data_IF_248493296674
#
_entry.id   IF_248493296674
#
_cell.length_a   1.000
_cell.length_b   1.000
_cell.length_c   1.000
_cell.angle_alpha   90.00
_cell.angle_beta   90.00
_cell.angle_gamma   90.00
#
_symmetry.space_group_name_H-M   'P 1'
#
loop_
_entity.id
_entity.type
_entity.pdbx_description
1 polymer ?
#
# COMPACT_ATOMS: atom_id res chain seq x y z
N UNK A 1 -4.41 -3.46 -6.79
CA UNK A 1 -4.36 -3.03 -5.01
C UNK A 1 -3.26 -3.15 -5.08
N UNK A 2 -2.24 -2.17 -4.35
CA UNK A 2 -0.67 -2.34 -4.05
C UNK A 2 -0.65 -2.55 -2.60
N UNK A 3 0.66 -3.35 -2.15
CA UNK A 3 0.94 -3.64 -0.54
C UNK A 3 2.07 -2.87 -0.96
N UNK A 4 2.76 -2.75 0.53
CA UNK A 4 3.72 -3.08 1.77
C UNK A 4 4.27 -4.24 2.06
N UNK A 5 5.22 -5.14 2.12
CA UNK A 5 5.25 -6.31 2.79
C UNK A 5 6.75 -6.18 3.36
N UNK A 6 6.58 -6.87 4.58
CA UNK A 6 7.64 -6.88 5.57
C UNK A 6 8.20 -8.65 4.74
N UNK A 7 9.45 -8.55 4.58
CA UNK A 7 10.06 -10.21 4.31
C UNK A 7 11.32 -10.45 5.40
N UNK A 8 9.92 -11.13 6.38
CA UNK A 8 11.39 -11.92 7.22
C UNK A 8 12.76 -12.41 7.40
N UNK A 9 13.02 -12.92 5.92
CA UNK A 9 14.04 -13.76 5.62
C UNK A 9 15.18 -12.42 5.07
N UNK A 10 14.89 -11.16 5.07
CA UNK A 10 15.94 -10.37 4.68
C UNK A 10 15.98 -9.20 5.47
N UNK A 11 14.70 -9.09 6.60
CA UNK A 11 14.11 -8.16 7.59
C UNK A 11 14.63 -6.64 7.01
N UNK A 12 13.70 -6.84 5.55
CA UNK A 12 13.30 -5.04 4.68
C UNK A 12 11.76 -5.60 4.50
N UNK A 13 11.19 -4.53 4.19
CA UNK A 13 9.97 -4.06 3.38
C UNK A 13 10.52 -3.57 1.88
N UNK A 14 9.38 -3.97 1.12
CA UNK A 14 9.31 -3.79 -0.32
C UNK A 14 7.89 -3.57 -0.79
N UNK A 15 7.52 -2.78 -1.60
CA UNK A 15 6.13 -2.46 -2.47
C UNK A 15 5.97 -3.43 -3.48
N UNK A 16 4.99 -4.40 -3.45
CA UNK A 16 4.22 -4.65 -4.95
C UNK A 16 3.02 -4.82 -5.12
N UNK A 17 2.06 -4.82 -6.50
CA UNK A 17 1.26 -5.28 -7.28
C UNK A 17 0.73 -6.82 -6.35
N UNK A 18 -0.31 -6.65 -6.04
CA UNK A 18 -1.23 -8.06 -5.85
C UNK A 18 -1.83 -8.64 -6.98
N UNK A 19 -1.09 -10.09 -6.89
CA UNK A 19 -1.60 -10.80 -8.36
C UNK A 19 -2.74 -11.94 -7.87
N UNK A 20 -2.81 -12.50 -6.96
CA UNK A 20 -3.73 -12.89 -5.97
C UNK A 20 -4.03 -12.80 -4.75
N UNK A 21 -4.38 -13.42 -3.51
CA UNK A 21 -5.13 -13.47 -2.35
C UNK A 21 -6.22 -14.17 -1.96
N UNK A 22 -5.24 -15.31 -1.47
CA UNK A 22 -6.93 -16.68 -0.63
C UNK A 22 -6.83 -16.58 0.59
N UNK A 23 -7.55 -17.49 1.23
CA UNK A 23 -7.94 -17.24 2.42
C UNK A 23 -7.60 -19.16 2.56
N UNK A 24 -6.90 -19.47 3.45
CA UNK A 24 -6.51 -20.52 4.03
C UNK A 24 -7.11 -21.47 4.87
N UNK A 25 -7.99 -20.23 5.42
CA UNK A 25 -8.16 -21.20 7.05
C UNK A 25 -8.01 -20.08 8.18
N UNK A 26 -6.60 -19.44 8.28
CA UNK A 26 -5.61 -19.03 8.86
C UNK A 26 -5.17 -17.90 8.73
N UNK A 27 -5.80 -16.61 8.02
CA UNK A 27 -5.81 -15.25 7.87
C UNK A 27 -5.11 -15.46 6.56
N UNK A 28 -5.16 -14.43 6.04
CA UNK A 28 -5.19 -14.41 4.23
C UNK A 28 -3.40 -14.84 4.19
N UNK A 29 -3.24 -14.82 2.88
CA UNK A 29 -1.98 -14.86 1.89
C UNK A 29 -2.26 -14.19 0.94
N UNK A 30 -1.00 -13.33 0.36
CA UNK A 30 -1.17 -12.41 -0.92
C UNK A 30 0.07 -12.90 -1.57
N UNK A 31 -0.30 -12.94 -2.95
CA UNK A 31 0.62 -13.47 -4.06
C UNK A 31 1.41 -11.78 -4.66
N UNK A 32 2.18 -11.75 -3.82
CA UNK A 32 3.09 -10.57 -4.51
C UNK A 32 4.60 -11.05 -5.67
N UNK A 33 5.42 -9.75 -6.36
CA UNK A 33 5.98 -10.05 -6.59
C UNK A 33 7.56 -9.35 -5.58
N UNK A 34 8.26 -9.82 -5.02
CA UNK A 34 9.63 -9.57 -4.31
C UNK A 34 10.48 -9.17 -5.21
N UNK A 35 10.70 -7.91 -5.77
CA UNK A 35 11.39 -7.34 -6.65
C UNK A 35 13.53 -7.89 -6.57
N UNK A 36 14.43 -7.57 -6.85
CA UNK A 36 15.64 -7.73 -7.13
C UNK A 36 16.51 -7.57 -8.84
N UNK A 37 17.92 -7.61 -8.42
CA UNK A 37 18.51 -6.96 -9.49
C UNK A 37 18.53 -8.08 -10.53
N UNK A 38 17.93 -9.20 -10.80
CA UNK A 38 17.88 -10.25 -11.66
C UNK A 38 16.32 -10.85 -11.97
N UNK A 39 15.58 -9.72 -11.56
CA UNK A 39 13.94 -9.59 -11.65
C UNK A 39 13.40 -10.25 -10.73
N UNK A 40 13.64 -10.73 -9.98
CA UNK A 40 13.19 -11.26 -8.42
C UNK A 40 12.21 -12.34 -8.48
N UNK A 41 11.24 -12.60 -7.76
CA UNK A 41 10.56 -13.82 -7.67
C UNK A 41 9.10 -13.57 -7.11
N UNK A 42 8.15 -14.29 -7.70
CA UNK A 42 6.92 -14.60 -7.35
C UNK A 42 6.64 -15.63 -6.11
N UNK A 43 5.57 -15.34 -4.83
CA UNK A 43 5.32 -15.67 -4.05
C UNK A 43 4.70 -15.63 -2.77
N UNK A 44 3.51 -16.44 -2.44
CA UNK A 44 3.03 -16.12 -0.78
C UNK A 44 3.30 -15.59 -0.15
N UNK A 45 2.98 -14.09 0.32
CA UNK A 45 3.55 -14.15 1.85
C UNK A 45 2.45 -13.75 2.80
N UNK A 46 2.34 -13.99 3.97
CA UNK A 46 1.33 -14.41 4.84
C UNK A 46 0.85 -12.97 5.03
N UNK A 47 -0.33 -12.54 5.36
CA UNK A 47 -0.87 -11.38 6.21
C UNK A 47 -0.29 -10.87 7.17
N UNK A 48 -0.22 -12.08 8.35
CA UNK A 48 0.19 -11.90 9.93
C UNK A 48 1.02 -13.12 9.82
N UNK A 49 1.84 -12.30 11.09
CA UNK A 49 2.65 -13.38 11.50
C UNK A 49 2.59 -14.18 12.37
N UNK A 50 2.44 -15.74 11.96
CA UNK A 50 2.26 -16.70 12.68
C UNK A 50 3.15 -16.67 14.04
N UNK A 51 4.24 -16.73 13.67
CA UNK A 51 5.74 -17.30 14.62
C UNK A 51 5.70 -16.37 15.84
N UNK A 52 5.06 -15.82 16.48
CA UNK A 52 5.55 -14.75 17.46
C UNK A 52 4.53 -14.99 18.76
N UNK A 53 3.40 -15.90 18.79
CA UNK A 53 2.91 -16.54 19.87
C UNK A 53 2.15 -15.51 20.69
N UNK A 54 2.38 -14.34 20.12
CA UNK A 54 1.70 -13.06 21.07
C UNK A 54 0.05 -13.14 20.28
N UNK A 55 -0.58 -12.25 21.47
CA UNK A 55 -2.27 -12.20 21.03
C UNK A 55 -3.09 -11.50 20.07
N UNK A 56 -1.89 -10.81 19.39
CA UNK A 56 -1.74 -9.70 18.60
C UNK A 56 -1.11 -10.04 17.23
N UNK A 57 -1.04 -10.76 16.32
CA UNK A 57 0.17 -11.35 15.17
C UNK A 57 0.59 -10.12 14.87
N UNK A 58 1.87 -10.13 14.47
CA UNK A 58 2.33 -8.61 13.94
C UNK A 58 1.54 -8.71 12.07
N UNK A 59 0.99 -7.36 11.49
CA UNK A 59 0.77 -7.26 10.08
C UNK A 59 1.96 -7.27 8.93
N UNK A 60 2.16 -8.36 8.53
CA UNK A 60 2.91 -8.38 7.03
C UNK A 60 2.95 -7.74 6.00
N UNK A 61 1.96 -7.80 5.37
CA UNK A 61 1.12 -7.14 4.40
C UNK A 61 0.19 -5.74 4.53
N UNK A 62 0.86 -4.62 4.42
CA UNK A 62 0.20 -3.63 4.82
C UNK A 62 -0.54 -3.05 3.12
N UNK A 63 -1.71 -2.89 3.12
CA UNK A 63 -2.92 -2.12 2.31
C UNK A 63 -1.85 -0.71 1.63
N UNK A 64 -1.82 -0.29 0.60
CA UNK A 64 -1.41 0.96 -0.05
C UNK A 64 -2.49 1.37 -0.80
N UNK A 65 -2.44 0.66 -1.84
CA UNK A 65 -4.41 1.07 -2.52
C UNK A 65 -5.31 -0.30 -2.61
N UNK A 66 -6.10 -0.14 -1.94
CA UNK A 66 -7.22 -1.28 -1.59
C UNK A 66 -8.24 -1.50 -2.99
N UNK A 67 -7.78 -0.98 -3.93
CA UNK A 67 -8.77 -0.88 -5.28
C UNK A 67 -8.37 -2.91 -5.73
N UNK A 68 -9.38 -3.69 -5.42
CA UNK A 68 -9.11 -4.62 -6.95
C UNK A 68 -8.66 -4.55 -7.92
N UNK A 69 -7.96 -4.97 -8.68
CA UNK A 69 -7.41 -4.79 -9.96
C UNK A 69 -8.86 -5.57 -10.74
N UNK A 70 -8.88 -4.96 -12.22
CA UNK A 70 -10.20 -5.08 -12.79
C UNK A 70 -9.64 -6.39 -13.49
N UNK A 71 -11.13 -7.27 -13.41
CA UNK A 71 -10.86 -8.64 -14.04
C UNK A 71 -10.38 -9.62 -13.12
N UNK A 72 -10.39 -9.49 -12.11
CA UNK A 72 -10.40 -10.48 -10.50
C UNK A 72 -11.50 -11.58 -10.68
N UNK A 73 -11.52 -12.22 -10.26
CA UNK A 73 -12.46 -13.43 -9.87
C UNK A 73 -12.60 -13.76 -8.58
N UNK A 74 -13.50 -14.09 -7.87
CA UNK A 74 -13.94 -15.38 -6.50
C UNK A 74 -14.18 -16.21 -6.43
N UNK A 75 -13.45 -17.27 -6.16
CA UNK A 75 -13.92 -18.81 -5.94
C UNK A 75 -13.94 -19.20 -4.43
N UNK A 76 -14.93 -20.06 -4.09
CA UNK A 76 -14.70 -20.60 -3.05
C UNK A 76 -15.26 -22.24 -2.94
N UNK A 77 -14.74 -22.62 -1.68
CA UNK A 77 -14.88 -24.34 -1.91
C UNK A 77 -15.98 -24.33 -1.45
N UNK A 78 -16.91 -25.76 -0.76
CA UNK A 78 -18.04 -25.87 -0.84
C UNK A 78 -17.85 -25.89 1.38
N UNK A 79 -16.50 -25.45 1.48
CA UNK A 79 -16.57 -25.10 2.87
C UNK A 79 -15.33 -24.66 3.17
N UNK A 80 -15.33 -24.04 4.66
CA UNK A 80 -13.90 -23.41 4.93
C UNK A 80 -12.58 -24.39 5.17
N UNK A 81 -12.92 -25.58 6.22
CA UNK A 81 -12.09 -26.67 5.44
C UNK A 81 -11.73 -27.59 4.56
N UNK A 82 -12.21 -27.32 3.59
CA UNK A 82 -11.70 -27.56 1.93
C UNK A 82 -11.35 -26.68 1.03
N UNK A 83 -10.47 -27.41 0.50
CA UNK A 83 -9.52 -26.74 -0.29
C UNK A 83 -10.19 -27.06 -1.93
N UNK A 84 -10.30 -25.69 -2.47
CA UNK A 84 -11.08 -25.49 -3.99
C UNK A 84 -10.80 -26.89 -4.30
N UNK A 85 -11.89 -27.41 -4.89
CA UNK A 85 -12.07 -28.27 -5.94
C UNK A 85 -10.86 -27.97 -6.93
N UNK A 86 -10.21 -29.43 -7.63
CA UNK A 86 -9.15 -29.40 -8.98
C UNK A 86 -7.93 -28.90 -8.16
N UNK A 87 -7.70 -28.76 -6.99
CA UNK A 87 -6.33 -28.67 -6.52
C UNK A 87 -5.47 -29.89 -5.39
N UNK A 88 -6.58 -31.06 -4.67
CA UNK A 88 -6.95 -31.27 -3.93
C UNK A 88 -5.70 -32.89 -4.22
N UNK A 89 -5.20 -32.83 -5.37
CA UNK A 89 -3.93 -33.72 -5.71
C UNK A 89 -3.02 -33.11 -6.20
N UNK A 90 -2.81 -31.90 -6.59
CA UNK A 90 -1.74 -31.05 -6.78
C UNK A 90 -1.16 -30.37 -5.91
N UNK A 91 -1.43 -30.07 -4.59
CA UNK A 91 -0.75 -29.58 -3.29
C UNK A 91 -0.54 -30.52 -2.28
N UNK A 92 0.16 -29.74 -1.29
CA UNK A 92 0.35 -30.90 -0.52
C UNK A 92 -0.77 -31.61 0.80
N UNK A 93 -0.84 -32.55 1.52
CA UNK A 93 -2.23 -32.82 1.95
C UNK A 93 -2.36 -31.98 3.31
N UNK A 94 -1.46 -31.02 3.70
CA UNK A 94 -1.56 -29.68 4.89
C UNK A 94 -2.06 -28.47 3.86
N UNK A 95 -1.96 -28.44 2.62
CA UNK A 95 -2.29 -27.45 2.25
C UNK A 95 -3.62 -26.77 2.14
N UNK A 96 -4.13 -26.28 2.83
CA UNK A 96 -6.15 -25.59 2.99
C UNK A 96 -5.85 -24.39 1.74
N UNK A 97 -6.45 -24.12 1.03
CA UNK A 97 -7.36 -22.57 0.54
C UNK A 97 -8.55 -22.85 0.46
N UNK A 98 -9.40 -22.28 0.38
CA UNK A 98 -11.08 -22.05 0.74
C UNK A 98 -11.33 -20.88 0.12
N UNK A 99 -10.63 -19.95 -0.10
CA UNK A 99 -10.96 -18.94 -1.02
C UNK A 99 -9.82 -18.48 -1.85
N UNK A 100 -10.44 -18.01 -2.72
CA UNK A 100 -9.33 -17.42 -4.21
C UNK A 100 -9.73 -16.08 -4.59
N UNK A 101 -9.34 -15.33 -4.61
CA UNK A 101 -9.68 -13.64 -5.09
C UNK A 101 -8.45 -12.95 -5.94
N UNK A 102 -8.53 -13.22 -7.20
CA UNK A 102 -6.91 -12.69 -8.24
C UNK A 102 -7.36 -12.98 -9.72
N UNK A 103 -6.56 -12.68 -10.17
CA UNK A 103 -6.72 -13.22 -11.95
C UNK A 103 -6.72 -14.49 -12.54
N UNK A 104 -7.72 -14.54 -13.25
CA UNK A 104 -8.23 -15.94 -13.59
C UNK A 104 -7.07 -17.02 -14.44
N UNK A 105 -6.55 -16.29 -14.74
CA UNK A 105 -5.44 -16.67 -15.42
C UNK A 105 -4.32 -17.63 -14.60
N UNK A 106 -3.80 -16.93 -13.67
CA UNK A 106 -3.05 -17.44 -12.37
C UNK A 106 -3.91 -19.00 -11.66
N UNK A 107 -5.48 -18.80 -11.51
CA UNK A 107 -6.02 -20.02 -11.13
C UNK A 107 -6.21 -20.92 -11.85
N UNK A 108 -6.84 -20.68 -13.20
CA UNK A 108 -6.70 -21.50 -15.03
C UNK A 108 -5.44 -22.42 -14.48
N UNK A 109 -4.30 -21.77 -14.57
CA UNK A 109 -2.99 -22.37 -14.24
C UNK A 109 -2.41 -23.04 -13.18
N UNK A 110 -3.57 -24.24 -13.04
CA UNK A 110 -3.80 -24.95 -11.95
C UNK A 110 -1.97 -25.84 -11.30
N UNK A 111 -1.36 -25.86 -12.13
CA UNK A 111 -0.11 -26.60 -11.58
C UNK A 111 0.57 -25.09 -11.29
N UNK A 112 0.72 -23.92 -12.22
CA UNK A 112 1.78 -23.13 -11.60
C UNK A 112 1.54 -22.68 -9.95
N UNK A 113 -0.49 -22.76 -9.74
CA UNK A 113 -1.04 -22.15 -8.80
C UNK A 113 -0.28 -23.23 -7.87
N UNK A 114 -0.37 -24.23 -8.14
CA UNK A 114 -0.48 -25.54 -6.99
C UNK A 114 1.33 -25.46 -6.49
N UNK A 115 1.99 -24.79 -7.06
CA UNK A 115 3.57 -24.85 -7.01
C UNK A 115 4.14 -23.89 -5.88
N UNK A 116 2.95 -22.90 -5.82
CA UNK A 116 2.89 -21.50 -5.21
C UNK A 116 2.38 -21.84 -3.81
N UNK A 117 1.26 -22.18 -3.92
CA UNK A 117 0.46 -23.10 -2.68
C UNK A 117 1.53 -23.58 -2.07
N UNK A 118 2.15 -24.62 -2.49
CA UNK A 118 3.04 -25.40 -1.52
C UNK A 118 4.09 -24.42 -1.01
N UNK A 119 4.47 -23.45 -1.57
CA UNK A 119 5.30 -22.45 -0.92
C UNK A 119 6.59 -22.32 -1.96
N UNK A 120 6.69 -22.92 -2.85
CA UNK A 120 7.97 -22.74 -3.74
C UNK A 120 7.18 -21.02 -4.26
N UNK A 121 8.65 -20.54 -5.05
CA UNK A 121 8.22 -19.24 -5.31
C UNK A 121 8.88 -19.87 -7.03
N UNK A 122 8.50 -19.04 -7.73
CA UNK A 122 8.64 -18.37 -9.37
C UNK A 122 9.41 -16.79 -9.83
N UNK A 123 10.67 -17.49 -9.99
CA UNK A 123 11.30 -16.48 -10.84
C UNK A 123 10.49 -15.62 -12.34
N UNK A 124 10.31 -14.19 -11.47
CA UNK A 124 9.51 -13.48 -12.30
C UNK A 124 10.01 -13.12 -13.92
N UNK A 125 11.07 -12.79 -13.54
CA UNK A 125 11.88 -13.02 -15.64
C UNK A 125 12.00 -14.30 -16.33
N UNK A 126 11.22 -14.13 -17.21
CA UNK A 126 10.89 -15.29 -17.96
C UNK A 126 9.59 -16.15 -18.06
N UNK A 127 9.16 -15.77 -17.10
CA UNK A 127 7.58 -16.06 -16.43
C UNK A 127 6.62 -15.42 -16.89
N UNK A 128 5.40 -16.47 -16.81
CA UNK A 128 3.98 -15.64 -17.32
C UNK A 128 3.87 -13.94 -16.74
N UNK A 129 4.57 -14.17 -15.41
CA UNK A 129 4.31 -12.57 -14.56
C UNK A 129 4.51 -11.13 -15.68
N UNK A 130 5.61 -11.81 -15.88
CA UNK A 130 6.87 -11.04 -16.53
C UNK A 130 5.51 -10.33 -18.10
N UNK A 131 5.30 -11.32 -18.92
CA UNK A 131 4.15 -10.83 -19.73
C UNK A 131 2.64 -10.37 -19.32
N UNK A 132 2.23 -10.37 -17.89
CA UNK A 132 0.92 -9.99 -17.65
C UNK A 132 1.20 -8.88 -16.07
N UNK A 133 2.50 -7.99 -16.75
CA UNK A 133 2.49 -7.03 -15.50
C UNK A 133 1.15 -6.42 -14.97
N UNK A 134 1.42 -6.07 -13.83
CA UNK A 134 0.10 -4.70 -13.79
C UNK A 134 0.88 -3.80 -12.37
N UNK A 135 -0.15 -2.69 -12.76
CA UNK A 135 0.27 -1.33 -12.03
C UNK A 135 -0.79 -0.69 -11.70
N UNK A 136 -0.15 -0.43 -10.37
CA UNK A 136 -1.58 0.48 -9.42
C UNK A 136 -1.66 2.25 -9.88
N UNK A 137 -0.49 2.75 -10.86
CA UNK A 137 0.09 3.89 -11.16
C UNK A 137 -1.29 4.85 -12.47
N UNK A 138 -0.78 5.79 -11.97
CA UNK A 138 -1.79 6.57 -12.74
C UNK A 138 -1.75 7.48 -13.57
N UNK A 139 -2.42 7.54 -14.68
CA UNK A 139 -1.37 8.62 -15.72
C UNK A 139 -1.66 9.90 -14.93
N UNK A 140 -0.58 10.87 -15.39
CA UNK A 140 -0.82 12.13 -14.95
C UNK A 140 -0.48 12.01 -13.31
N UNK A 141 0.19 11.47 -12.15
CA UNK A 141 0.30 11.20 -11.59
C UNK A 141 2.00 11.37 -11.17
N UNK A 142 2.37 11.78 -10.23
CA UNK A 142 4.02 11.68 -10.11
C UNK A 142 4.30 10.80 -8.61
N UNK A 143 5.00 9.65 -8.27
CA UNK A 143 4.81 8.91 -7.16
C UNK A 143 6.47 9.01 -6.52
N UNK A 144 6.38 9.12 -4.91
CA UNK A 144 7.47 9.76 -4.23
C UNK A 144 7.74 8.11 -3.65
N UNK A 145 8.54 7.30 -4.38
CA UNK A 145 8.86 5.99 -3.90
C UNK A 145 10.41 5.66 -3.30
N UNK A 146 11.47 6.59 -3.47
CA UNK A 146 12.51 6.73 -3.27
C UNK A 146 13.17 7.65 -2.18
N UNK A 147 14.14 8.26 -1.86
CA UNK A 147 15.27 9.28 -1.42
C UNK A 147 15.35 10.64 -2.49
N UNK A 148 15.31 9.85 -4.09
CA UNK A 148 15.40 10.67 -4.89
C UNK A 148 14.33 11.13 -5.62
N UNK A 149 13.09 10.31 -5.26
CA UNK A 149 11.86 11.50 -5.88
C UNK A 149 11.02 12.04 -4.95
N UNK A 150 11.59 12.12 -3.54
CA UNK A 150 11.32 12.67 -2.21
C UNK A 150 11.79 14.37 -3.08
N UNK A 151 13.56 13.92 -2.90
CA UNK A 151 14.42 15.03 -3.68
C UNK A 151 14.21 15.86 -4.46
N UNK A 152 13.54 15.43 -5.64
CA UNK A 152 13.40 16.01 -7.03
C UNK A 152 11.60 16.54 -6.49
N UNK A 153 11.01 16.06 -6.07
CA UNK A 153 9.40 16.60 -5.47
C UNK A 153 9.53 18.05 -4.96
N UNK A 154 10.65 18.01 -3.84
CA UNK A 154 10.89 18.92 -2.64
C UNK A 154 11.34 19.99 -3.22
N UNK A 155 12.12 19.79 -4.45
CA UNK A 155 13.27 20.47 -5.22
C UNK A 155 11.72 21.66 -6.44
N UNK A 156 10.86 20.78 -6.99
CA UNK A 156 10.04 21.63 -7.86
C UNK A 156 9.07 22.17 -7.40
N UNK A 157 8.81 21.72 -5.83
CA UNK A 157 7.80 22.78 -4.86
C UNK A 157 8.19 23.88 -3.81
N UNK A 158 10.06 24.05 -4.11
CA UNK A 158 10.46 25.46 -3.68
C UNK A 158 10.55 24.85 -2.07
N UNK A 159 10.57 23.34 -1.88
CA UNK A 159 10.35 23.18 -0.23
C UNK A 159 9.29 23.65 0.59
N UNK A 160 8.11 23.56 0.17
CA UNK A 160 6.86 24.51 0.77
C UNK A 160 6.99 25.95 0.84
N UNK A 161 7.86 26.31 0.63
CA UNK A 161 8.38 27.81 1.00
C UNK A 161 7.52 28.55 0.34
N UNK A 162 6.78 29.72 1.32
CA UNK A 162 5.76 30.70 0.80
C UNK A 162 4.19 29.45 0.35
N UNK A 163 4.40 28.72 1.24
CA UNK A 163 2.81 27.96 0.91
C UNK A 163 2.06 27.89 1.76
N UNK A 164 1.01 27.95 1.47
CA UNK A 164 -0.15 27.20 2.75
C UNK A 164 -0.89 25.78 2.30
N UNK A 165 -1.55 24.91 3.53
CA UNK A 165 -2.21 23.90 3.42
C UNK A 165 -3.71 24.46 3.47
N UNK A 166 -3.99 24.56 2.24
CA UNK A 166 -5.43 24.98 1.92
C UNK A 166 -6.57 23.93 2.40
N UNK A 167 -6.10 22.36 1.89
CA UNK A 167 -6.96 21.62 2.18
C UNK A 167 -6.89 20.75 2.39
N UNK A 168 -7.24 19.81 3.93
CA UNK A 168 -6.93 18.30 4.12
C UNK A 168 -8.54 17.27 4.51
N UNK A 169 -8.45 16.52 3.55
CA UNK A 169 -9.42 15.55 3.41
C UNK A 169 -8.73 14.43 4.01
N UNK A 170 -9.79 13.18 4.66
CA UNK A 170 -9.77 11.96 4.90
C UNK A 170 -10.87 11.03 4.57
N UNK A 171 -10.07 10.07 3.85
CA UNK A 171 -11.20 8.91 3.83
C UNK A 171 -10.76 7.43 4.80
N UNK A 172 -11.63 7.17 5.54
CA UNK A 172 -11.42 5.65 6.28
C UNK A 172 -11.79 4.33 5.40
N UNK A 173 -12.87 4.72 4.72
CA UNK A 173 -12.97 3.45 3.94
C UNK A 173 -14.53 3.14 4.66
N UNK A 174 -14.55 3.07 6.21
CA UNK A 174 -15.55 3.14 7.19
C UNK A 174 -16.84 3.43 6.91
N UNK A 175 -18.05 3.31 6.72
CA UNK A 175 -19.57 3.35 7.28
C UNK A 175 -20.05 2.75 7.60
N UNK A 176 -21.68 3.36 8.03
CA UNK A 176 -22.76 2.53 8.29
C UNK A 176 -23.86 2.53 7.55
N UNK A 177 -24.77 1.76 7.25
CA UNK A 177 -25.41 1.28 5.97
C UNK A 177 -26.90 2.50 6.65
N UNK A 178 -28.18 3.03 5.74
CA UNK A 178 -29.01 3.45 6.36
C UNK A 178 -30.11 2.09 7.33
N UNK A 179 -29.72 1.10 6.92
CA UNK A 179 -30.52 0.02 7.60
C UNK A 179 -29.47 -0.14 9.42
N UNK A 180 -28.51 0.89 9.81
CA UNK A 180 -27.60 0.82 11.24
C UNK A 180 -26.42 -0.63 10.61
N UNK A 181 -26.45 -1.08 9.94
CA UNK A 181 -25.32 -2.21 9.35
C UNK A 181 -24.30 -1.24 9.68
N UNK A 182 -22.96 -2.06 10.43
CA UNK A 182 -21.65 -1.07 10.43
C UNK A 182 -20.44 -1.63 9.56
N UNK A 183 -19.80 -1.46 9.36
CA UNK A 183 -18.83 -1.85 8.36
C UNK A 183 -17.30 -0.79 9.02
N UNK A 184 -17.14 -1.63 9.90
CA UNK A 184 -16.06 -1.09 10.43
C UNK A 184 -14.59 -1.23 10.03
N UNK A 185 -14.05 -1.05 8.74
CA UNK A 185 -13.10 -1.58 8.26
C UNK A 185 -12.54 0.03 7.46
N UNK A 186 -11.31 0.53 8.28
CA UNK A 186 -10.61 1.51 7.57
C UNK A 186 -9.82 1.15 6.61
N UNK A 187 -10.23 0.32 5.01
CA UNK A 187 -9.99 -0.13 4.21
C UNK A 187 -9.30 0.88 3.16
N UNK A 188 -9.76 2.17 3.16
CA UNK A 188 -9.07 3.55 2.24
C UNK A 188 -7.81 3.46 2.47
N UNK A 189 -8.07 4.75 3.93
CA UNK A 189 -7.34 5.27 4.98
C UNK A 189 -6.04 6.26 3.58
N UNK A 190 -7.01 7.27 2.87
CA UNK A 190 -6.21 7.45 2.18
C UNK A 190 -6.84 9.57 2.79
N UNK A 191 -5.12 10.19 2.69
CA UNK A 191 -5.58 11.14 3.16
C UNK A 191 -5.00 12.42 1.52
N UNK A 192 -5.67 13.56 1.18
CA UNK A 192 -5.83 14.43 0.37
C UNK A 192 -5.21 15.93 1.00
N UNK A 193 -4.31 16.15 0.26
CA UNK A 193 -3.54 17.49 1.02
C UNK A 193 -3.50 18.39 -0.15
N UNK A 194 -4.23 19.86 -0.53
CA UNK A 194 -3.83 20.68 -1.24
C UNK A 194 -3.14 21.86 -0.80
N UNK A 195 -1.91 22.33 -0.93
CA UNK A 195 -1.36 23.59 -1.00
C UNK A 195 -1.21 24.75 -2.06
N UNK A 196 -1.19 25.78 -1.82
CA UNK A 196 -1.48 26.68 -2.42
C UNK A 196 0.28 27.27 -2.65
N UNK A 197 0.73 28.01 -3.42
CA UNK A 197 2.19 28.61 -3.13
C UNK A 197 2.33 29.75 -4.01
N UNK A 198 3.38 30.43 -3.49
CA UNK A 198 3.59 31.55 -4.56
C UNK A 198 4.46 31.57 -5.62
N UNK A 199 5.42 30.15 -5.20
CA UNK A 199 6.50 30.04 -6.52
C UNK A 199 6.01 28.55 -7.49
N UNK A 200 4.84 28.00 -7.27
CA UNK A 200 4.23 26.86 -8.35
C UNK A 200 2.97 27.19 -8.04
N UNK A 201 2.45 26.72 -9.40
CA UNK A 201 0.45 26.08 -9.06
C UNK A 201 0.55 25.14 -7.83
N UNK A 202 -0.46 24.91 -7.21
CA UNK A 202 -1.15 24.36 -6.30
C UNK A 202 -0.70 23.20 -6.43
N UNK A 203 -0.65 22.14 -5.62
CA UNK A 203 -0.04 21.19 -4.77
C UNK A 203 -1.24 19.75 -4.64
N UNK A 204 -1.35 19.08 -5.38
CA UNK A 204 -2.34 17.96 -5.02
C UNK A 204 -1.69 16.95 -4.60
N UNK A 205 -1.04 16.67 -3.02
CA UNK A 205 -1.04 15.31 -2.72
C UNK A 205 -2.25 14.36 -2.26
N UNK A 206 -1.72 13.21 -2.24
CA UNK A 206 -2.45 12.27 -1.99
C UNK A 206 -1.30 10.76 -1.33
N UNK A 207 -1.74 11.08 0.05
CA UNK A 207 -0.95 9.99 0.82
C UNK A 207 -1.94 8.80 1.19
N UNK A 208 -1.32 7.52 0.98
CA UNK A 208 -1.94 6.19 0.46
C UNK A 208 -1.72 5.41 1.30
N UNK A 209 -2.77 4.66 2.25
CA UNK A 209 -1.97 4.18 3.44
C UNK A 209 -2.08 4.28 4.72
N UNK A 210 -2.48 5.96 4.80
CA UNK A 210 -2.12 6.64 5.83
C UNK A 210 -2.12 5.68 7.60
N UNK A 211 -1.02 5.80 8.19
CA UNK A 211 -1.01 5.11 9.55
C UNK A 211 -0.97 6.32 11.26
N UNK A 212 -0.59 7.77 10.50
CA UNK A 212 -0.97 8.69 11.49
C UNK A 212 -1.28 9.93 10.67
N UNK A 213 -2.04 10.88 10.99
CA UNK A 213 -2.20 12.28 10.34
C UNK A 213 -2.39 13.46 11.86
N UNK A 214 -1.53 14.22 12.13
CA UNK A 214 -1.53 14.65 13.01
C UNK A 214 -1.36 16.29 12.46
N UNK A 215 -2.88 16.81 12.44
CA UNK A 215 -3.41 18.27 11.74
C UNK A 215 -3.19 18.97 12.96
N UNK A 216 -2.44 20.23 12.52
CA UNK A 216 -1.86 20.83 13.77
C UNK A 216 -1.89 22.76 12.88
N UNK A 217 -2.89 22.90 12.60
CA UNK A 217 -3.07 25.03 12.24
C UNK A 217 -2.81 25.78 12.57
N UNK A 218 -2.03 26.68 12.33
CA UNK A 218 -1.25 28.19 13.19
C UNK A 218 -2.42 28.37 14.29
N UNK A 219 -2.09 29.12 15.27
CA UNK A 219 -3.05 30.05 16.15
C UNK A 219 -3.34 30.83 15.82
N UNK A 220 -4.59 31.73 16.74
CA UNK A 220 -4.47 32.89 16.46
C UNK A 220 -3.38 34.16 16.41
N UNK A 221 -3.50 34.47 15.80
CA UNK A 221 -2.49 36.05 15.23
C UNK A 221 -0.48 34.92 14.40
N UNK A 222 -0.84 33.78 14.61
CA UNK A 222 0.12 33.29 13.70
C UNK A 222 0.09 33.54 12.17
N UNK A 223 1.06 33.32 10.94
CA UNK A 223 1.16 33.36 10.12
C UNK A 223 0.57 31.71 9.85
N UNK A 224 -0.11 30.96 8.67
CA UNK A 224 -0.01 29.99 7.85
C UNK A 224 0.87 29.80 7.04
N UNK A 225 1.50 30.35 6.91
CA UNK A 225 2.42 30.12 5.79
C UNK A 225 3.81 29.29 6.37
N UNK A 226 4.28 28.23 5.54
CA UNK A 226 5.06 26.86 5.38
C UNK A 226 6.18 27.72 5.07
N UNK A 227 7.02 28.07 6.14
CA UNK A 227 8.34 28.31 5.94
C UNK A 227 9.17 27.23 5.19
N UNK A 228 9.31 25.82 5.36
CA UNK A 228 10.02 24.58 4.89
C UNK A 228 9.39 23.45 5.32
N UNK A 229 9.42 21.99 4.60
CA UNK A 229 8.83 21.33 4.89
C UNK A 229 10.03 20.63 4.44
N UNK A 230 9.53 18.76 5.63
CA UNK A 230 10.17 17.82 4.98
C UNK A 230 9.67 16.68 4.84
N UNK A 231 10.30 16.02 3.84
CA UNK A 231 9.72 14.45 3.16
C UNK A 231 11.01 13.75 3.24
N UNK A 232 10.51 12.14 4.19
CA UNK A 232 11.44 11.03 4.16
C UNK A 232 10.49 9.84 3.23
N UNK A 233 11.71 9.32 3.07
CA UNK A 233 11.13 7.81 2.82
C UNK A 233 12.12 6.81 3.59
N UNK A 234 11.22 6.23 4.10
CA UNK A 234 11.93 5.00 4.81
C UNK A 234 11.20 3.50 5.11
N UNK A 235 11.67 2.72 4.80
CA UNK A 235 10.95 1.27 5.17
C UNK A 235 9.86 1.16 4.10
N UNK A 236 10.48 1.77 2.86
CA UNK A 236 9.16 1.77 1.85
C UNK A 236 7.61 2.19 3.05
N UNK A 237 7.95 3.60 3.48
CA UNK A 237 7.34 4.69 4.04
C UNK A 237 7.57 5.91 3.51
N UNK A 238 6.78 6.83 4.01
CA UNK A 238 6.95 8.28 3.72
C UNK A 238 6.41 9.13 4.74
N UNK A 239 7.29 10.07 5.15
CA UNK A 239 6.85 11.32 6.31
C UNK A 239 6.98 12.48 5.76
N UNK A 240 5.87 13.53 6.23
CA UNK A 240 5.59 14.57 5.47
C UNK A 240 5.66 15.63 6.92
N UNK A 241 6.44 16.53 7.09
CA UNK A 241 5.77 17.82 8.15
C UNK A 241 6.04 18.91 7.20
N UNK A 242 5.26 19.79 7.94
CA UNK A 242 5.20 21.04 7.55
C UNK A 242 6.75 22.00 8.43
N UNK A 243 7.44 21.28 8.41
CA UNK A 243 8.44 22.00 8.89
C UNK A 243 9.93 21.42 9.17
N UNK A 244 11.14 21.99 8.78
CA UNK A 244 12.36 21.41 8.38
C UNK A 244 12.92 20.57 9.77
N UNK A 245 12.66 19.38 9.64
CA UNK A 245 13.02 18.31 10.66
C UNK A 245 14.28 17.51 10.46
N UNK A 246 15.35 17.12 11.47
CA UNK A 246 16.33 16.62 11.08
C UNK A 246 16.43 14.97 11.18
N UNK A 247 15.07 14.51 10.88
CA UNK A 247 14.73 13.50 10.88
C UNK A 247 13.15 12.72 10.97
N UNK A 248 12.81 11.60 10.74
CA UNK A 248 11.60 11.22 11.14
C UNK A 248 11.11 11.18 12.81
N UNK A 249 10.60 12.00 12.97
CA UNK A 249 9.40 12.50 14.65
C UNK A 249 8.36 12.46 14.56
N UNK A 250 7.46 11.34 14.95
CA UNK A 250 6.36 11.51 14.66
C UNK A 250 5.55 11.99 16.29
N UNK A 251 6.82 12.87 16.97
CA UNK A 251 6.45 13.88 18.20
C UNK A 251 6.59 15.50 17.84
N UNK A 252 6.81 15.62 16.49
CA UNK A 252 7.45 16.64 16.05
C UNK A 252 5.49 17.44 16.42
N UNK A 253 5.84 19.05 16.91
CA UNK A 253 4.62 19.74 17.24
C UNK A 253 4.56 20.94 15.40
N UNK A 254 3.29 20.38 14.62
CA UNK A 254 3.10 21.09 13.64
C UNK A 254 2.53 20.14 12.92
N UNK A 255 1.92 20.35 11.37
CA UNK A 255 1.46 19.23 10.74
C UNK A 255 2.06 18.52 10.19
N UNK A 256 1.66 17.10 10.20
CA UNK A 256 2.81 15.84 9.93
C UNK A 256 2.12 14.80 9.31
N UNK A 257 2.22 13.96 8.43
CA UNK A 257 1.43 12.55 7.82
C UNK A 257 2.68 11.63 7.73
N UNK A 258 2.20 10.32 8.32
CA UNK A 258 3.13 9.38 7.45
C UNK A 258 1.83 7.94 6.97
N UNK A 259 2.82 7.34 5.98
CA UNK A 259 1.59 6.77 4.92
C UNK A 259 2.69 5.76 4.01
N UNK A 260 2.09 4.76 3.41
CA UNK A 260 2.89 3.51 3.08
C UNK A 260 3.15 4.46 1.24
N UNK A 261 2.75 5.05 0.81
CA UNK A 261 2.69 5.76 -0.44
C UNK A 261 2.11 7.31 -0.34
N UNK A 262 2.95 7.90 -1.36
CA UNK A 262 2.30 9.50 -1.43
C UNK A 262 2.49 9.33 -3.07
N UNK A 263 1.35 10.00 -3.71
CA UNK A 263 1.36 10.37 -4.99
C UNK A 263 0.96 11.79 -4.99
N UNK A 264 1.70 12.97 -5.93
CA UNK A 264 1.84 14.04 -6.04
C UNK A 264 0.90 14.41 -7.64
N UNK A 265 0.33 16.23 -7.54
CA UNK A 265 0.47 16.43 -9.43
C UNK A 265 0.29 17.85 -8.24
N UNK A 266 0.76 18.73 -10.00
CA UNK A 266 0.50 20.43 -9.86
C UNK A 266 -1.19 20.52 -10.22
N UNK A 267 -2.23 21.00 -10.31
CA UNK A 267 -3.34 21.83 -9.93
C UNK A 267 -3.22 22.96 -10.52
N UNK A 268 -4.49 23.38 -11.22
CA UNK A 268 -4.65 24.79 -11.51
C UNK A 268 -5.60 25.43 -10.26
N UNK A 269 -5.22 26.59 -10.01
CA UNK A 269 -5.74 27.48 -8.96
C UNK A 269 -7.70 27.55 -9.73
N UNK A 270 -8.42 27.26 -8.85
CA UNK A 270 -9.87 27.81 -9.31
C UNK A 270 -10.12 29.08 -9.43
#
# INVERSE_FOLDING_TARGET
>A
MKVRVYDKSTNKYFKSEVYARINPGYYEKYLVHMPSDDGGYIKFFNYLDKDEGKPFPKVLVNTIVPTYPKGWIYKKSTGVSKTISGFKKLVRSDVLFFEYFGYPWIFENKAMLAELLNGNSINFKGSIFESMITSSYMVGWNYVESDKDAEEFMKQVFNFHDSVLRTANYISGAYVNPDKTMYPEAKIRQATLIFDSQWCDSIEMVFEGVTAFNLRPPEDNYSADIYGATLIVKDESVFFCDDIVAGWDENQIGTWITAYGLRWRFVSKD
#
